data_IF_569009554091
#
_entry.id   IF_569009554091
#
_cell.length_a   1.000
_cell.length_b   1.000
_cell.length_c   1.000
_cell.angle_alpha   90.00
_cell.angle_beta   90.00
_cell.angle_gamma   90.00
#
_symmetry.space_group_name_H-M   'P 1'
#
loop_
_entity.id
_entity.type
_entity.pdbx_description
1 polymer ?
#
# COMPACT_ATOMS: atom_id res chain seq x y z
N UNK A 1 -1.16 -25.07 -9.99
CA UNK A 1 -0.76 -26.45 -9.12
C UNK A 1 -0.06 -26.49 -8.67
N UNK A 2 0.39 -26.56 -7.74
CA UNK A 2 1.66 -26.94 -6.78
C UNK A 2 2.61 -28.04 -6.93
N UNK A 3 1.68 -29.39 -7.40
CA UNK A 3 2.20 -30.54 -7.44
C UNK A 3 2.29 -30.69 -8.89
N UNK A 4 2.33 -29.94 -10.11
CA UNK A 4 2.40 -29.46 -11.17
C UNK A 4 4.07 -29.07 -11.33
N UNK A 5 5.05 -29.74 -11.22
CA UNK A 5 6.67 -29.38 -10.98
C UNK A 5 6.89 -29.16 -12.61
N UNK A 6 6.87 -29.53 -13.19
CA UNK A 6 7.16 -29.30 -14.79
C UNK A 6 6.69 -27.93 -15.32
N UNK A 7 5.18 -27.09 -15.15
CA UNK A 7 5.63 -25.72 -14.95
C UNK A 7 6.38 -24.86 -14.67
N UNK A 8 7.15 -25.40 -13.28
CA UNK A 8 7.82 -24.40 -12.98
C UNK A 8 8.80 -23.28 -13.43
N UNK A 9 9.62 -24.15 -14.40
CA UNK A 9 10.79 -23.42 -15.17
C UNK A 9 9.68 -22.11 -16.08
N UNK A 10 8.95 -22.48 -16.59
CA UNK A 10 8.42 -21.41 -17.07
C UNK A 10 7.87 -20.40 -16.42
N UNK A 11 6.67 -20.94 -15.28
CA UNK A 11 6.49 -19.86 -14.41
C UNK A 11 7.78 -19.00 -13.25
N UNK A 12 8.65 -19.50 -13.71
CA UNK A 12 10.09 -18.52 -13.01
C UNK A 12 10.21 -17.83 -14.20
N UNK A 13 9.97 -17.61 -15.42
CA UNK A 13 10.19 -16.82 -16.34
C UNK A 13 9.34 -15.95 -16.22
N UNK A 14 7.85 -16.03 -16.39
CA UNK A 14 6.96 -14.94 -16.41
C UNK A 14 5.96 -14.72 -15.17
N UNK A 15 6.69 -14.64 -13.61
CA UNK A 15 6.42 -14.30 -12.60
C UNK A 15 7.55 -13.21 -12.59
N UNK A 16 7.15 -11.51 -12.50
CA UNK A 16 7.70 -10.92 -11.92
C UNK A 16 8.71 -10.62 -11.08
N UNK A 17 9.98 -9.93 -11.04
CA UNK A 17 10.85 -10.56 -9.64
C UNK A 17 10.17 -9.27 -8.76
N UNK A 18 9.80 -8.53 -8.82
CA UNK A 18 8.83 -7.79 -7.56
C UNK A 18 7.09 -8.05 -7.58
N UNK A 19 7.02 -9.40 -7.72
CA UNK A 19 5.49 -9.80 -7.69
C UNK A 19 4.68 -9.66 -6.59
N UNK A 20 3.80 -9.23 -6.45
CA UNK A 20 2.93 -9.56 -4.61
C UNK A 20 2.56 -10.89 -5.30
N UNK A 21 2.40 -12.25 -4.44
CA UNK A 21 1.53 -13.18 -4.59
C UNK A 21 0.85 -13.52 -3.33
N UNK A 22 -0.42 -14.02 -3.56
CA UNK A 22 -1.42 -14.45 -2.55
C UNK A 22 -1.12 -15.87 -2.92
N UNK A 23 -0.99 -16.31 -1.69
CA UNK A 23 -0.70 -18.16 -1.66
C UNK A 23 -2.39 -18.79 -1.51
N UNK A 24 -2.58 -19.20 -2.66
CA UNK A 24 -3.77 -20.29 -2.68
C UNK A 24 -3.50 -21.56 -4.02
N UNK A 25 -3.67 -22.55 -3.80
CA UNK A 25 -3.38 -23.42 -2.42
C UNK A 25 -2.40 -23.29 -1.73
N UNK A 26 -2.20 -23.44 -0.22
CA UNK A 26 -0.77 -23.69 0.62
C UNK A 26 -0.14 -24.09 0.07
N UNK A 27 -0.14 -25.01 -0.95
CA UNK A 27 1.23 -25.80 -1.35
C UNK A 27 2.13 -25.42 -2.26
N UNK A 28 2.20 -23.99 -2.76
CA UNK A 28 2.72 -23.28 -3.46
C UNK A 28 3.99 -22.67 -2.58
N UNK A 29 3.56 -22.61 -0.82
CA UNK A 29 4.84 -22.09 0.00
C UNK A 29 5.77 -23.05 -0.25
N UNK A 30 5.69 -24.33 -0.31
CA UNK A 30 6.58 -25.92 -0.09
C UNK A 30 7.85 -25.28 -1.71
N UNK A 31 6.92 -24.49 -3.06
CA UNK A 31 7.79 -24.85 -4.28
C UNK A 31 7.97 -23.78 -4.90
N UNK A 32 7.48 -22.08 -4.15
CA UNK A 32 7.52 -21.05 -4.45
C UNK A 32 9.10 -20.10 -4.98
N UNK A 33 9.87 -21.57 -3.76
CA UNK A 33 11.52 -20.67 -4.50
C UNK A 33 12.11 -21.60 -5.77
N UNK A 34 11.29 -22.62 -6.65
CA UNK A 34 11.53 -22.96 -7.79
C UNK A 34 11.07 -22.32 -8.89
N UNK A 35 9.63 -22.26 -8.38
CA UNK A 35 8.55 -21.33 -9.40
C UNK A 35 8.86 -20.23 -9.52
N UNK A 36 9.97 -19.50 -8.84
CA UNK A 36 9.66 -18.01 -8.42
C UNK A 36 11.31 -17.46 -8.54
N UNK A 37 11.77 -16.39 -9.32
CA UNK A 37 13.55 -15.80 -9.39
C UNK A 37 13.70 -15.07 -7.99
N UNK A 38 12.81 -14.13 -7.07
CA UNK A 38 12.74 -13.37 -6.11
C UNK A 38 13.38 -14.58 -4.86
N UNK A 39 14.72 -14.20 -4.84
CA UNK A 39 15.43 -14.56 -3.45
C UNK A 39 15.32 -13.87 -2.06
N UNK A 40 14.63 -12.57 -2.52
CA UNK A 40 14.61 -11.72 -1.16
C UNK A 40 13.17 -11.78 -0.84
N UNK A 41 12.32 -12.77 -1.37
CA UNK A 41 10.91 -12.70 -0.98
C UNK A 41 10.55 -13.16 0.47
N UNK A 42 9.79 -12.95 0.92
CA UNK A 42 9.47 -13.58 2.66
C UNK A 42 7.58 -13.36 2.56
N UNK A 43 6.93 -14.72 3.41
CA UNK A 43 6.03 -15.06 3.65
C UNK A 43 5.81 -13.61 5.14
N UNK A 44 4.19 -13.18 4.39
CA UNK A 44 3.59 -12.15 5.72
C UNK A 44 2.13 -12.36 5.42
N UNK A 45 1.25 -12.43 6.53
CA UNK A 45 -0.05 -12.29 6.87
C UNK A 45 -0.74 -11.23 6.07
N UNK A 46 -1.71 -11.26 5.65
CA UNK A 46 -3.23 -10.82 5.41
C UNK A 46 -4.41 -10.71 6.13
N UNK A 47 -5.17 -10.04 5.94
CA UNK A 47 -5.91 -10.04 6.59
C UNK A 47 -7.73 -9.85 5.85
N UNK A 48 -8.32 -10.33 5.72
CA UNK A 48 -9.61 -9.89 4.96
C UNK A 48 -10.88 -9.78 5.88
N UNK A 49 -11.26 -8.38 5.50
CA UNK A 49 -12.58 -8.52 6.11
C UNK A 49 -13.57 -8.58 5.46
N UNK A 50 -15.12 -8.07 5.82
CA UNK A 50 -16.52 -7.47 4.88
C UNK A 50 -17.14 -6.67 5.77
N UNK A 51 -17.78 -6.01 5.33
CA UNK A 51 -19.27 -5.60 5.04
C UNK A 51 -20.14 -5.99 4.29
N UNK A 52 -21.30 -6.05 5.12
CA UNK A 52 -22.77 -6.95 4.74
C UNK A 52 -24.07 -6.46 5.37
N UNK A 53 -23.70 -5.36 5.59
CA UNK A 53 -24.80 -4.92 6.65
C UNK A 53 -25.99 -3.93 5.86
N UNK A 54 -26.86 -3.68 5.61
CA UNK A 54 -27.92 -3.01 4.96
C UNK A 54 -27.68 -1.23 4.97
N UNK A 55 -27.05 -1.16 5.91
CA UNK A 55 -27.12 0.60 6.08
C UNK A 55 -25.71 0.70 6.37
N UNK A 56 -25.15 1.93 5.93
CA UNK A 56 -23.42 2.42 6.35
C UNK A 56 -23.38 3.24 7.58
N UNK A 57 -22.78 3.06 8.59
CA UNK A 57 -22.76 4.05 9.47
C UNK A 57 -22.88 5.51 9.24
N UNK A 58 -23.80 6.01 10.16
CA UNK A 58 -23.99 7.41 9.77
C UNK A 58 -22.65 8.13 9.64
N UNK A 59 -22.59 9.37 8.58
CA UNK A 59 -21.15 10.04 8.53
C UNK A 59 -21.82 11.28 7.88
N UNK A 60 -22.83 11.82 7.36
CA UNK A 60 -23.40 13.10 7.30
C UNK A 60 -23.11 13.96 8.19
N UNK A 61 -23.19 14.00 9.44
CA UNK A 61 -23.66 14.92 10.57
C UNK A 61 -21.96 14.89 10.95
N UNK A 62 -21.32 14.18 10.94
CA UNK A 62 -20.03 14.15 11.44
C UNK A 62 -18.59 14.49 10.67
N UNK A 63 -18.93 15.32 9.50
CA UNK A 63 -18.22 15.80 8.52
C UNK A 63 -17.89 16.81 9.29
N UNK A 64 -15.80 17.03 9.76
CA UNK A 64 -15.43 18.48 10.20
C UNK A 64 -16.48 19.22 10.04
N UNK A 65 -16.36 20.96 10.19
CA UNK A 65 -16.69 21.92 10.12
C UNK A 65 -15.25 22.69 9.25
N UNK A 66 -15.29 23.62 8.02
CA UNK A 66 -14.54 23.62 7.12
C UNK A 66 -13.96 22.66 5.91
N UNK A 67 -14.66 20.81 6.05
CA UNK A 67 -14.52 20.01 5.17
C UNK A 67 -16.05 19.72 4.58
N UNK A 68 -15.91 19.28 3.33
CA UNK A 68 -17.06 18.52 2.46
C UNK A 68 -16.00 17.05 2.30
N UNK A 69 -17.35 16.19 1.86
CA UNK A 69 -17.48 15.11 1.17
C UNK A 69 -18.06 15.11 -0.12
N UNK A 70 -16.88 14.94 -1.19
CA UNK A 70 -17.01 14.60 -2.63
C UNK A 70 -17.08 13.71 -3.32
N UNK A 71 -18.24 13.31 -4.13
CA UNK A 71 -18.29 12.01 -5.14
C UNK A 71 -17.26 12.12 -5.99
N UNK A 72 -15.88 10.86 -6.16
CA UNK A 72 -14.78 10.34 -7.33
C UNK A 72 -16.53 10.35 -8.86
N UNK A 73 -16.72 11.72 -9.01
CA UNK A 73 -17.54 11.38 -10.48
C UNK A 73 -17.05 12.11 -11.49
N UNK A 74 -17.76 12.36 -12.57
CA UNK A 74 -17.04 13.09 -13.62
C UNK A 74 -16.64 14.69 -13.51
N UNK A 75 -17.48 15.33 -12.43
CA UNK A 75 -17.04 16.29 -12.24
C UNK A 75 -15.37 16.51 -11.70
N UNK A 76 -15.47 15.82 -10.85
CA UNK A 76 -14.03 15.19 -9.68
C UNK A 76 -13.12 14.91 -10.81
N UNK A 77 -13.20 14.54 -11.87
CA UNK A 77 -11.84 14.35 -12.70
C UNK A 77 -11.26 15.20 -13.77
N UNK A 78 -12.49 16.33 -14.18
CA UNK A 78 -12.27 18.06 -14.06
C UNK A 78 -11.72 18.64 -13.12
N UNK A 79 -11.79 18.37 -12.14
CA UNK A 79 -10.99 19.20 -11.04
C UNK A 79 -9.66 19.55 -11.14
N UNK A 80 -9.23 20.91 -11.59
CA UNK A 80 -8.10 21.24 -10.92
C UNK A 80 -7.78 21.95 -9.92
N UNK A 81 -6.42 21.82 -9.21
CA UNK A 81 -5.74 22.98 -7.76
C UNK A 81 -6.28 22.00 -6.48
N UNK A 82 -6.80 20.91 -6.70
CA UNK A 82 -6.14 19.94 -5.46
C UNK A 82 -5.19 19.02 -5.35
N UNK A 83 -4.84 19.35 -3.92
CA UNK A 83 -3.27 18.84 -3.33
C UNK A 83 -3.96 17.40 -3.49
N UNK A 84 -3.35 16.13 -3.79
CA UNK A 84 -2.89 14.83 -3.85
C UNK A 84 -4.35 14.72 -4.76
N UNK A 85 -4.77 15.73 -5.70
CA UNK A 85 -5.96 14.65 -6.83
C UNK A 85 -5.01 14.00 -7.33
N UNK A 86 -3.51 13.94 -8.60
CA UNK A 86 -3.29 13.03 -8.82
C UNK A 86 -2.62 11.44 -8.22
N UNK A 87 -2.68 11.54 -6.81
CA UNK A 87 -2.46 10.11 -6.29
C UNK A 87 -4.18 9.26 -6.26
N UNK A 88 -5.21 10.03 -6.64
CA UNK A 88 -6.83 9.53 -6.92
C UNK A 88 -6.65 9.06 -8.13
N UNK A 89 -6.47 9.99 -9.11
CA UNK A 89 -6.54 9.50 -10.19
C UNK A 89 -5.66 8.31 -10.84
N UNK A 90 -4.44 8.52 -10.35
CA UNK A 90 -3.37 7.28 -10.37
C UNK A 90 -4.28 5.74 -10.03
N UNK A 91 -4.77 6.21 -9.35
CA UNK A 91 -5.61 4.76 -8.37
C UNK A 91 -6.53 4.38 -9.34
N UNK A 92 -7.92 5.58 -9.93
CA UNK A 92 -8.41 5.28 -10.56
C UNK A 92 -8.16 4.51 -12.16
N UNK A 93 -6.82 5.41 -12.50
CA UNK A 93 -6.47 4.31 -13.91
C UNK A 93 -5.99 3.67 -14.05
N UNK A 94 -5.79 3.01 -12.47
CA UNK A 94 -5.85 1.18 -12.47
C UNK A 94 -7.01 0.58 -12.35
N UNK A 95 -8.47 0.69 -12.88
CA UNK A 95 -9.62 0.40 -13.61
C UNK A 95 -8.87 0.14 -14.96
N UNK A 96 -10.03 -0.57 -15.69
CA UNK A 96 -9.82 -0.70 -16.86
C UNK A 96 -10.12 0.78 -17.51
N UNK A 97 -10.56 1.71 -17.82
CA UNK A 97 -10.72 3.12 -17.84
C UNK A 97 -11.56 3.87 -17.05
N UNK A 98 -11.36 5.24 -17.30
CA UNK A 98 -12.53 6.08 -16.12
C UNK A 98 -13.27 5.61 -16.31
N UNK A 99 -14.37 5.33 -18.00
CA UNK A 99 -15.84 5.28 -18.01
C UNK A 99 -16.12 3.93 -17.79
N UNK A 100 -15.03 3.27 -17.18
CA UNK A 100 -15.53 1.77 -16.32
C UNK A 100 -15.49 2.24 -14.98
N UNK A 101 -14.86 2.98 -14.13
CA UNK A 101 -14.72 3.38 -12.84
C UNK A 101 -16.16 4.39 -12.92
N UNK A 102 -16.58 5.12 -14.04
CA UNK A 102 -17.82 5.87 -13.35
C UNK A 102 -19.14 5.09 -13.87
N UNK A 103 -18.83 3.99 -14.64
CA UNK A 103 -19.85 3.00 -15.03
C UNK A 103 -20.06 1.79 -13.60
N UNK A 104 -18.84 1.51 -13.35
CA UNK A 104 -18.91 0.29 -11.81
C UNK A 104 -18.21 1.12 -10.50
N UNK A 105 -17.46 1.74 -10.45
CA UNK A 105 -16.55 2.32 -9.53
C UNK A 105 -17.51 2.99 -8.67
N UNK A 106 -17.09 3.49 -7.04
CA UNK A 106 -17.47 4.47 -6.28
C UNK A 106 -16.61 4.94 -5.45
N UNK A 107 -16.32 5.89 -5.36
CA UNK A 107 -15.44 6.76 -4.66
C UNK A 107 -15.70 7.55 -3.68
N UNK A 108 -15.16 8.25 -2.61
CA UNK A 108 -15.51 9.53 -1.99
C UNK A 108 -14.40 10.00 -1.10
N UNK A 109 -14.02 11.02 -1.31
CA UNK A 109 -12.91 12.01 -0.69
C UNK A 109 -13.39 13.30 0.21
N UNK A 110 -12.57 13.56 1.64
CA UNK A 110 -12.78 14.47 2.12
C UNK A 110 -12.02 15.55 1.55
N UNK A 111 -12.52 16.93 1.87
CA UNK A 111 -11.61 17.98 1.39
C UNK A 111 -11.54 18.97 2.26
N UNK A 112 -10.35 19.52 2.21
CA UNK A 112 -10.47 20.75 3.36
C UNK A 112 -9.27 21.83 2.47
N UNK A 113 -10.04 23.07 2.78
CA UNK A 113 -9.36 24.20 1.58
C UNK A 113 -9.20 23.64 0.22
N UNK A 114 -8.00 23.43 -0.43
CA UNK A 114 -7.66 23.08 -1.80
C UNK A 114 -7.04 21.41 -1.52
N UNK A 115 -7.30 20.80 -0.77
CA UNK A 115 -6.43 19.91 -0.36
C UNK A 115 -7.52 18.70 -0.03
N UNK A 116 -6.95 17.51 -0.51
CA UNK A 116 -7.58 16.05 -0.38
C UNK A 116 -7.47 15.43 0.93
N UNK A 117 -7.71 15.29 2.12
CA UNK A 117 -7.40 15.33 3.07
C UNK A 117 -7.63 13.77 3.67
N UNK A 118 -8.44 13.16 2.91
CA UNK A 118 -8.97 11.54 3.11
C UNK A 118 -9.82 11.11 1.97
N UNK A 119 -9.30 9.66 1.24
CA UNK A 119 -10.17 9.11 0.30
C UNK A 119 -10.31 8.08 0.36
N UNK A 120 -11.85 6.64 0.16
CA UNK A 120 -11.95 5.80 -0.27
C UNK A 120 -12.35 5.60 -1.40
N UNK A 121 -12.35 4.78 -2.21
CA UNK A 121 -12.68 4.00 -3.48
C UNK A 121 -12.05 2.75 -3.54
N UNK A 122 -13.26 1.94 -4.72
CA UNK A 122 -13.22 0.80 -4.89
C UNK A 122 -11.92 0.49 -5.70
N UNK A 123 -11.07 -0.41 -5.19
CA UNK A 123 -9.98 -1.50 -6.05
C UNK A 123 -10.41 -2.00 -6.85
N UNK A 124 -11.48 -2.84 -6.98
CA UNK A 124 -12.51 -3.50 -7.78
C UNK A 124 -13.91 -3.95 -7.59
N UNK A 125 -14.49 -4.30 -9.24
CA UNK A 125 -15.69 -4.66 -8.77
C UNK A 125 -16.23 -5.82 -9.77
N UNK A 126 -16.93 -7.27 -8.72
CA UNK A 126 -17.57 -7.95 -9.73
C UNK A 126 -18.79 -8.25 -9.17
N UNK A 127 -20.07 -8.55 -10.41
CA UNK A 127 -21.32 -8.82 -9.62
C UNK A 127 -21.64 -7.81 -8.68
N UNK A 128 -22.14 -7.98 -7.32
CA UNK A 128 -22.73 -7.39 -6.66
C UNK A 128 -21.70 -7.28 -5.43
N UNK A 129 -20.01 -7.33 -5.53
CA UNK A 129 -19.28 -7.69 -4.95
C UNK A 129 -18.51 -6.35 -5.22
N UNK A 130 -17.45 -5.63 -4.10
CA UNK A 130 -16.35 -4.74 -4.51
C UNK A 130 -15.21 -5.30 -3.81
N UNK A 131 -13.98 -4.52 -3.73
CA UNK A 131 -12.69 -3.82 -2.50
C UNK A 131 -12.67 -2.84 -2.41
N UNK A 132 -12.66 -2.06 -0.99
CA UNK A 132 -12.09 -0.97 -1.33
C UNK A 132 -10.96 -0.30 -0.49
N UNK A 133 -10.36 0.40 -0.56
CA UNK A 133 -9.06 0.97 -0.55
C UNK A 133 -9.30 2.58 0.32
N UNK A 134 -8.44 2.79 1.05
CA UNK A 134 -8.44 3.98 2.15
C UNK A 134 -7.09 4.32 1.84
N UNK A 135 -6.48 5.72 2.02
CA UNK A 135 -5.74 6.27 2.49
C UNK A 135 -5.91 7.78 2.75
N UNK A 136 -5.51 8.14 4.10
CA UNK A 136 -5.81 9.90 5.00
C UNK A 136 -4.30 10.43 4.77
N UNK A 137 -4.30 11.20 4.02
CA UNK A 137 -3.24 12.39 4.05
C UNK A 137 -2.36 12.41 5.25
N UNK A 138 -1.28 12.60 5.57
CA UNK A 138 -0.23 12.41 6.48
C UNK A 138 -0.92 13.53 7.58
N UNK A 139 -0.97 14.82 7.18
CA UNK A 139 -1.28 15.81 7.98
C UNK A 139 -2.47 16.10 8.38
N UNK A 140 -3.33 15.05 8.12
CA UNK A 140 -4.94 14.52 8.63
C UNK A 140 -4.97 13.26 9.56
N UNK A 141 -3.64 12.31 9.73
CA UNK A 141 -3.97 11.39 10.34
C UNK A 141 -4.73 11.19 11.87
N UNK A 142 -5.16 10.32 12.57
CA UNK A 142 -5.14 10.33 14.17
C UNK A 142 -6.79 11.47 14.45
N UNK A 143 -7.50 12.05 13.23
CA UNK A 143 -8.53 12.78 13.67
C UNK A 143 -10.21 12.31 13.35
N UNK A 144 -9.83 10.49 12.82
CA UNK A 144 -10.94 10.16 12.63
C UNK A 144 -11.53 9.63 10.93
N UNK A 145 -10.98 10.85 9.92
CA UNK A 145 -11.25 10.89 8.93
C UNK A 145 -11.17 9.55 8.15
N UNK A 146 -9.96 8.88 8.59
CA UNK A 146 -10.32 7.24 7.36
C UNK A 146 -11.79 6.60 7.72
N UNK A 147 -12.16 6.67 9.07
CA UNK A 147 -13.03 5.65 8.92
C UNK A 147 -14.75 6.73 8.77
N UNK A 148 -14.41 8.16 8.31
CA UNK A 148 -15.51 8.71 7.78
C UNK A 148 -15.50 8.92 6.56
N UNK A 149 -14.54 8.91 5.85
CA UNK A 149 -14.48 8.76 4.26
C UNK A 149 -14.89 7.18 3.53
N UNK A 150 -14.59 6.05 4.78
CA UNK A 150 -14.52 4.62 4.26
C UNK A 150 -16.58 4.49 4.63
N UNK A 151 -17.04 5.20 5.51
CA UNK A 151 -18.60 5.33 5.97
C UNK A 151 -19.25 6.04 4.77
N UNK A 152 -18.94 7.10 4.42
CA UNK A 152 -19.61 7.52 3.22
C UNK A 152 -18.97 6.79 1.90
N UNK A 153 -17.82 5.98 1.21
CA UNK A 153 -17.84 5.28 0.29
C UNK A 153 -18.84 4.01 0.55
N UNK A 154 -18.80 3.32 1.59
CA UNK A 154 -19.64 2.13 2.11
C UNK A 154 -21.07 2.62 1.56
N UNK A 155 -21.71 3.77 2.27
CA UNK A 155 -23.22 4.64 1.94
C UNK A 155 -23.70 4.46 0.44
N UNK A 156 -22.32 4.86 -0.57
CA UNK A 156 -22.31 5.04 -1.92
C UNK A 156 -22.27 3.82 -2.64
N UNK A 157 -21.31 2.80 -2.15
CA UNK A 157 -21.81 1.43 -2.51
C UNK A 157 -22.78 1.10 -2.46
N UNK A 158 -23.60 0.52 -1.07
CA UNK A 158 -24.93 0.03 -0.78
C UNK A 158 -26.06 0.96 -1.70
N UNK A 159 -25.89 2.34 -1.94
CA UNK A 159 -26.49 3.11 -2.91
C UNK A 159 -26.70 2.38 -4.30
N UNK A 160 -25.34 1.83 -4.87
CA UNK A 160 -24.98 1.16 -6.22
C UNK A 160 -25.22 0.18 -6.11
N UNK A 161 -26.42 -0.47 -5.17
CA UNK A 161 -26.30 -1.66 -5.10
C UNK A 161 -25.63 -2.78 -4.84
N UNK A 162 -24.20 -2.80 -4.13
CA UNK A 162 -23.44 -3.81 -3.96
C UNK A 162 -23.84 -4.37 -2.28
N UNK A 163 -23.55 -5.59 -2.21
CA UNK A 163 -24.03 -5.83 -1.25
C UNK A 163 -23.08 -6.66 -0.62
N UNK A 164 -21.79 -6.97 -0.72
CA UNK A 164 -20.81 -7.54 -0.13
C UNK A 164 -19.56 -6.66 -0.77
N UNK A 165 -18.78 -5.54 0.50
CA UNK A 165 -18.29 -4.74 0.52
C UNK A 165 -16.75 -5.30 1.40
N UNK A 166 -15.75 -5.94 0.39
CA UNK A 166 -14.28 -6.35 0.67
C UNK A 166 -13.69 -5.39 1.40
N UNK A 167 -12.19 -5.60 2.12
CA UNK A 167 -11.05 -4.73 2.60
C UNK A 167 -10.03 -5.91 2.96
N UNK A 168 -8.92 -5.90 2.47
CA UNK A 168 -7.71 -6.05 2.82
C UNK A 168 -6.29 -5.47 3.01
N UNK A 169 -5.75 -5.95 4.26
CA UNK A 169 -4.86 -5.26 4.68
C UNK A 169 -3.66 -6.20 5.18
N UNK A 170 -2.63 -6.03 5.61
CA UNK A 170 -1.48 -6.54 5.92
C UNK A 170 -2.02 -6.66 7.42
N UNK A 171 -1.57 -7.84 8.35
CA UNK A 171 -1.83 -8.37 9.55
C UNK A 171 -0.78 -7.14 10.67
N UNK A 172 0.09 -6.73 10.46
CA UNK A 172 0.94 -5.39 10.90
C UNK A 172 0.14 -4.25 11.02
N UNK A 173 -0.60 -3.91 10.05
CA UNK A 173 -1.29 -2.71 9.71
C UNK A 173 -2.45 -2.41 10.68
N UNK A 174 -2.29 -1.93 12.20
CA UNK A 174 -2.52 -1.66 13.29
C UNK A 174 -4.14 -0.52 12.58
N UNK A 175 -3.53 0.48 11.89
CA UNK A 175 -4.43 1.40 11.73
C UNK A 175 -5.27 1.08 10.37
N UNK A 176 -5.35 0.44 9.71
CA UNK A 176 -6.21 0.17 8.49
C UNK A 176 -7.78 -0.69 8.97
N UNK A 177 -7.10 -1.93 10.24
CA UNK A 177 -7.58 -2.27 10.52
C UNK A 177 -8.33 -1.90 11.41
N UNK A 178 -8.07 -0.97 12.83
CA UNK A 178 -8.61 -0.36 13.41
C UNK A 178 -10.31 0.90 12.37
N UNK A 179 -9.78 1.21 11.19
CA UNK A 179 -10.63 1.64 10.66
C UNK A 179 -11.95 0.86 9.82
N UNK A 180 -11.85 -0.50 9.44
CA UNK A 180 -12.04 -1.17 9.32
C UNK A 180 -13.35 -2.08 10.28
N UNK A 181 -12.26 -2.06 11.22
CA UNK A 181 -13.31 -2.63 12.55
C UNK A 181 -14.66 -1.58 12.53
N UNK A 182 -13.96 -0.42 12.98
CA UNK A 182 -14.79 0.90 13.74
C UNK A 182 -16.08 1.49 12.57
N UNK A 183 -15.85 1.06 11.15
CA UNK A 183 -17.05 1.20 10.48
C UNK A 183 -17.79 -0.33 10.00
N UNK A 184 -17.40 -1.07 10.48
CA UNK A 184 -18.62 -2.34 10.81
C UNK A 184 -18.38 -3.62 10.00
N UNK A 185 -17.38 -3.82 9.50
CA UNK A 185 -16.44 -4.72 8.67
C UNK A 185 -16.29 -5.58 9.60
N UNK A 186 -16.28 -7.34 9.20
CA UNK A 186 -16.20 -7.78 10.18
C UNK A 186 -15.18 -8.69 9.74
N UNK A 187 -14.18 -8.94 10.31
CA UNK A 187 -13.25 -10.40 9.72
C UNK A 187 -13.27 -11.31 9.22
N UNK A 188 -13.13 -11.70 7.93
CA UNK A 188 -13.64 -12.84 7.32
C UNK A 188 -12.71 -14.14 7.30
N UNK A 189 -11.24 -13.41 6.56
CA UNK A 189 -9.47 -14.91 7.24
C UNK A 189 -9.16 -14.27 6.87
N UNK A 190 -8.02 -14.84 7.65
CA UNK A 190 -6.35 -14.81 7.41
C UNK A 190 -6.15 -15.33 6.02
N UNK A 191 -5.29 -15.12 5.69
CA UNK A 191 -4.23 -15.54 4.15
C UNK A 191 -2.98 -15.37 4.03
N UNK A 192 -2.21 -15.72 3.27
CA UNK A 192 -0.64 -15.65 3.06
C UNK A 192 -0.23 -14.71 1.60
N UNK A 193 0.22 -13.74 2.38
CA UNK A 193 1.25 -13.38 1.16
C UNK A 193 2.77 -13.81 0.96
N UNK A 194 3.39 -13.45 -0.30
CA UNK A 194 4.94 -13.49 -0.78
C UNK A 194 5.05 -11.84 -1.31
N UNK A 195 6.07 -11.26 -1.02
CA UNK A 195 6.82 -10.53 -1.70
C UNK A 195 8.13 -9.76 -0.91
N UNK A 196 9.11 -8.92 -1.78
CA UNK A 196 10.43 -8.32 -0.81
C UNK A 196 10.00 -7.43 -0.37
N UNK A 197 8.13 -6.90 -0.31
CA UNK A 197 8.31 -5.28 -0.09
C UNK A 197 8.14 -5.59 1.80
N UNK A 198 8.76 -4.85 2.10
CA UNK A 198 8.42 -4.75 3.67
C UNK A 198 6.70 -5.13 4.40
N UNK A 199 6.61 -5.48 4.96
CA UNK A 199 5.08 -6.20 5.40
C UNK A 199 4.32 -4.71 6.56
N UNK A 200 4.66 -3.24 5.96
CA UNK A 200 4.63 -2.39 6.78
C UNK A 200 3.61 -1.63 5.79
N UNK A 201 3.16 -0.16 6.09
CA UNK A 201 2.33 0.44 5.41
C UNK A 201 2.46 2.10 5.89
N UNK A 202 2.98 1.46 7.24
CA UNK A 202 2.83 2.70 8.40
C UNK A 202 4.15 2.81 9.28
N UNK A 203 4.89 3.71 9.46
CA UNK A 203 5.49 3.67 10.30
C UNK A 203 5.06 3.22 12.12
N UNK A 204 6.07 2.04 12.52
CA UNK A 204 5.57 1.51 13.99
C UNK A 204 4.42 0.31 13.18
N UNK A 205 3.95 0.05 12.11
CA UNK A 205 3.21 -1.36 11.65
C UNK A 205 4.48 -2.65 12.21
N UNK A 206 5.83 -2.57 12.33
CA UNK A 206 6.49 -3.51 12.63
C UNK A 206 7.10 -3.60 14.00
N UNK A 207 7.65 -4.18 14.77
CA UNK A 207 8.23 -4.06 16.13
C UNK A 207 10.14 -3.39 15.48
N UNK A 208 11.17 -3.12 15.83
CA UNK A 208 12.25 -2.66 15.45
C UNK A 208 13.06 -4.02 15.15
N UNK A 209 12.78 -5.17 15.95
CA UNK A 209 13.33 -6.42 15.89
C UNK A 209 12.83 -7.22 14.83
N UNK A 210 11.70 -7.04 14.26
CA UNK A 210 10.81 -7.55 13.20
C UNK A 210 11.81 -6.20 12.04
N UNK A 211 11.79 -5.05 12.00
CA UNK A 211 12.60 -4.42 11.28
C UNK A 211 14.04 -4.97 10.89
N UNK A 212 14.74 -5.01 12.08
CA UNK A 212 16.01 -5.30 11.89
C UNK A 212 16.42 -6.99 11.43
N UNK A 213 15.51 -7.63 11.77
CA UNK A 213 15.12 -9.21 10.98
C UNK A 213 15.20 -8.60 9.50
N UNK A 214 13.87 -8.01 8.58
CA UNK A 214 14.27 -7.66 7.66
C UNK A 214 15.37 -6.94 7.04
N UNK A 215 15.74 -6.31 7.41
CA UNK A 215 17.63 -5.49 7.16
C UNK A 215 18.19 -6.33 7.03
N UNK A 216 18.76 -7.51 8.03
CA UNK A 216 19.57 -8.58 7.91
C UNK A 216 19.21 -9.25 6.39
N UNK A 217 18.02 -9.68 6.12
CA UNK A 217 17.94 -10.17 5.23
C UNK A 217 18.11 -9.83 4.06
N UNK A 218 17.49 -8.50 3.23
CA UNK A 218 17.77 -7.73 2.89
C UNK A 218 19.42 -7.31 1.86
N UNK A 219 20.46 -7.06 3.59
CA UNK A 219 22.09 -6.86 3.32
C UNK A 219 22.05 -8.26 2.39
N UNK A 220 22.12 -9.45 3.11
CA UNK A 220 22.70 -10.72 2.60
C UNK A 220 21.83 -11.11 1.20
N UNK A 221 20.94 -10.76 0.97
CA UNK A 221 20.04 -10.74 -0.47
C UNK A 221 21.20 -9.69 -1.34
N UNK A 222 21.35 -8.48 -1.05
CA UNK A 222 22.66 -7.35 -1.43
C UNK A 222 23.60 -8.00 -1.95
N UNK A 223 24.06 -9.41 -1.36
CA UNK A 223 25.29 -10.01 -2.16
C UNK A 223 24.73 -10.30 -3.54
N UNK A 224 23.88 -10.50 -3.43
CA UNK A 224 23.62 -11.26 -4.89
C UNK A 224 23.14 -10.30 -5.81
N UNK A 225 22.33 -9.24 -5.35
CA UNK A 225 21.47 -8.32 -6.29
C UNK A 225 21.65 -6.88 -5.75
N UNK A 226 22.55 -6.04 -6.04
CA UNK A 226 23.01 -4.78 -5.17
C UNK A 226 21.59 -3.98 -4.56
N UNK A 227 20.15 -4.03 -5.96
CA UNK A 227 19.05 -3.09 -5.43
C UNK A 227 18.69 -3.55 -4.25
N UNK A 228 18.55 -4.44 -3.84
CA UNK A 228 18.33 -5.42 -2.23
C UNK A 228 18.83 -4.24 -1.36
N UNK A 229 20.33 -3.53 -1.34
CA UNK A 229 20.51 -2.53 0.03
C UNK A 229 19.77 -1.38 -0.06
N UNK A 230 18.84 -1.04 -1.19
CA UNK A 230 18.01 -0.40 -0.92
C UNK A 230 16.50 -0.09 0.00
N UNK A 231 16.27 -1.52 0.00
CA UNK A 231 15.11 -2.01 1.26
C UNK A 231 16.04 -2.12 2.18
N UNK A 232 17.81 -3.12 2.55
CA UNK A 232 17.96 -2.71 3.65
C UNK A 232 17.99 -1.51 4.15
N UNK A 233 18.24 -0.10 3.41
CA UNK A 233 18.36 0.87 4.05
C UNK A 233 16.54 1.63 4.86
N UNK A 234 15.97 0.98 4.24
CA UNK A 234 14.49 1.66 4.56
C UNK A 234 13.85 0.60 6.13
N UNK A 235 14.47 -0.55 5.72
CA UNK A 235 14.51 -1.41 7.03
C UNK A 235 15.20 -1.32 8.02
N UNK A 236 16.90 -0.57 7.81
CA UNK A 236 17.20 -0.46 8.72
C UNK A 236 16.89 1.67 9.34
N UNK A 237 16.52 1.96 8.74
CA UNK A 237 16.06 3.78 8.85
C UNK A 237 14.59 3.19 10.04
N UNK A 238 14.03 2.37 10.05
CA UNK A 238 12.59 2.32 10.32
C UNK A 238 12.85 1.33 11.91
N UNK A 239 14.29 0.68 11.91
CA UNK A 239 14.93 0.00 12.83
C UNK A 239 15.71 1.09 14.11
N UNK A 240 15.52 2.40 13.24
CA UNK A 240 16.38 3.51 14.09
C UNK A 240 17.40 2.80 14.50
N UNK A 241 18.55 2.30 13.22
CA UNK A 241 20.18 2.20 13.04
C UNK A 241 20.49 2.86 11.89
N UNK A 242 20.41 4.36 12.08
CA UNK A 242 20.59 5.42 10.82
C UNK A 242 21.97 5.09 10.77
N UNK A 243 23.18 4.49 11.23
CA UNK A 243 24.71 4.21 10.72
C UNK A 243 24.41 3.61 9.59
N UNK A 244 23.55 2.18 9.67
CA UNK A 244 22.93 0.85 8.63
C UNK A 244 22.88 1.49 7.53
N UNK A 245 21.76 2.47 8.17
CA UNK A 245 21.16 2.84 6.94
C UNK A 245 21.65 3.77 5.90
N UNK A 246 22.53 4.66 6.44
CA UNK A 246 23.17 5.57 5.46
C UNK A 246 24.10 4.10 4.77
N UNK A 247 24.88 3.88 5.74
CA UNK A 247 25.85 2.23 5.08
C UNK A 247 25.40 1.54 3.47
N UNK A 248 23.90 1.15 3.46
CA UNK A 248 23.65 0.66 2.56
C UNK A 248 23.08 1.31 1.75
N UNK A 249 22.94 2.94 1.98
CA UNK A 249 22.97 3.65 0.72
C UNK A 249 24.04 4.12 0.01
N UNK A 250 24.87 4.43 0.93
CA UNK A 250 26.26 4.33 0.06
C UNK A 250 26.56 3.22 -0.40
N UNK A 251 26.66 2.05 0.22
CA UNK A 251 27.02 0.85 -0.87
C UNK A 251 26.12 1.03 -1.99
N UNK A 252 24.90 1.12 -2.35
CA UNK A 252 24.65 1.29 -3.83
C UNK A 252 25.31 2.54 -4.63
N UNK A 253 25.54 3.57 -3.76
CA UNK A 253 26.41 4.98 -4.59
C UNK A 253 27.61 4.40 -5.48
N UNK A 254 28.60 3.57 -4.54
CA UNK A 254 29.49 2.98 -4.71
C UNK A 254 29.70 1.68 -5.69
N UNK A 255 28.55 1.08 -6.00
CA UNK A 255 28.46 -0.03 -6.66
C UNK A 255 27.74 0.84 -8.26
N UNK A 256 27.44 1.81 -8.30
CA UNK A 256 26.93 2.83 -9.62
C UNK A 256 25.21 2.61 -9.51
N UNK A 257 24.56 2.38 -8.97
CA UNK A 257 23.18 1.78 -8.74
C UNK A 257 22.41 3.60 -9.30
N UNK A 258 21.69 3.44 -10.06
CA UNK A 258 20.81 4.00 -10.80
C UNK A 258 19.39 4.48 -10.27
N UNK A 259 19.48 4.45 -9.21
CA UNK A 259 17.98 5.18 -8.35
C UNK A 259 17.79 6.24 -8.56
N UNK A 260 16.69 6.64 -8.79
CA UNK A 260 15.84 8.04 -9.17
C UNK A 260 15.60 8.57 -7.32
N UNK A 261 15.97 10.01 -7.88
CA UNK A 261 15.54 10.54 -6.72
C UNK A 261 14.29 10.74 -5.87
N UNK A 262 13.20 10.55 -6.80
CA UNK A 262 12.02 10.42 -6.13
C UNK A 262 11.80 9.02 -5.29
N UNK A 263 12.58 8.73 -5.26
CA UNK A 263 12.35 6.88 -4.39
C UNK A 263 12.84 7.45 -3.22
N UNK A 264 13.82 8.73 -3.13
CA UNK A 264 14.47 9.25 -1.65
C UNK A 264 13.03 10.02 -1.18
N UNK A 265 12.48 11.02 -2.29
CA UNK A 265 11.70 12.25 -1.78
C UNK A 265 10.48 11.66 -1.11
N UNK A 266 9.44 10.81 -1.80
CA UNK A 266 8.42 10.29 -1.39
C UNK A 266 8.36 9.25 -0.07
N UNK A 267 9.56 8.65 -0.04
CA UNK A 267 9.48 7.67 0.91
C UNK A 267 9.63 8.05 2.13
N UNK A 268 8.48 8.33 3.20
CA UNK A 268 8.62 7.71 4.51
C UNK A 268 9.44 6.69 5.46
N UNK A 269 10.37 6.09 4.97
CA UNK A 269 11.16 5.21 5.54
C UNK A 269 12.57 5.85 5.97
N UNK A 270 12.40 7.02 5.34
CA UNK A 270 13.85 8.10 5.27
C UNK A 270 13.55 8.86 5.95
N UNK A 271 12.02 9.32 6.59
CA UNK A 271 11.86 10.48 7.45
C UNK A 271 12.91 11.15 8.43
N UNK A 272 13.41 9.83 9.39
CA UNK A 272 14.20 10.24 10.31
C UNK A 272 15.97 10.62 9.96
N UNK A 273 16.00 10.06 8.48
CA UNK A 273 17.06 9.90 7.63
C UNK A 273 17.31 11.85 7.04
N UNK A 274 16.35 12.59 6.90
CA UNK A 274 16.27 13.46 5.84
C UNK A 274 17.11 14.71 5.99
N UNK A 275 17.06 15.11 7.53
CA UNK A 275 18.24 15.94 7.68
C UNK A 275 19.31 16.04 7.79
N UNK A 276 19.75 14.67 7.64
CA UNK A 276 21.08 14.45 7.84
C UNK A 276 22.16 14.77 6.92
N UNK A 277 23.00 15.45 6.96
CA UNK A 277 23.60 15.76 5.99
C UNK A 277 24.40 14.59 4.63
N UNK A 278 24.93 13.92 5.22
CA UNK A 278 25.17 12.47 4.81
C UNK A 278 24.25 11.86 3.70
N UNK A 279 22.79 11.75 4.05
CA UNK A 279 21.55 11.42 3.35
C UNK A 279 21.35 12.31 2.16
N UNK A 280 21.57 13.64 2.37
CA UNK A 280 20.85 14.91 1.49
C UNK A 280 22.39 14.53 0.45
N UNK A 281 23.82 13.74 0.76
CA UNK A 281 24.56 14.27 0.03
C UNK A 281 24.64 12.65 -0.99
N UNK A 282 24.43 11.61 -0.50
CA UNK A 282 23.47 10.54 -1.06
C UNK A 282 22.73 10.81 -2.21
N UNK A 283 21.45 11.51 -1.72
CA UNK A 283 20.49 11.69 -2.94
C UNK A 283 21.02 12.79 -3.98
N UNK A 284 21.78 13.92 -3.98
CA UNK A 284 22.09 14.59 -4.51
C UNK A 284 22.72 14.02 -5.41
N UNK A 285 23.46 12.53 -5.12
CA UNK A 285 24.24 12.18 -6.34
C UNK A 285 23.36 11.27 -7.05
N UNK A 286 21.72 10.97 -6.96
CA UNK A 286 21.16 10.37 -7.91
C UNK A 286 20.73 11.22 -9.04
N UNK A 287 20.29 10.90 -9.85
CA UNK A 287 19.70 11.82 -11.29
C UNK A 287 18.23 12.06 -11.31
N UNK A 288 18.16 13.19 -11.48
CA UNK A 288 16.74 13.91 -11.56
C UNK A 288 16.26 13.20 -12.72
N UNK A 289 15.32 12.67 -12.81
CA UNK A 289 14.40 12.70 -13.75
C UNK A 289 13.44 13.94 -14.87
#
# INVERSE_FOLDING_TARGET
DPDCASAYAELREVIPLYAYLLVDPQGWEGVLGQAWKNIAARRHARQHYVFRQSAAPGWRDRVPEGMRAVQLDADFFNQDGLENHGEIMDWIDSWRSREDFLARGVGTCLVHANRIAAWSLMDCALGDRCEIGVVTDRRYRRQGLGSLVVSAAVDACLARGYREIGWQCLSSNAGSIAVALRTGFVKERDYQAFSSWLPAESSGDLTRAEYEDWALHYERSSERETGWAFLASEAWAEAGDTARALACLGSLQDAGWKGQREWFDHNWHFDGLRNMAEFQNLRAGLVEE
#
